data_IF_590400141446
#
_entry.id   IF_590400141446
#
_cell.length_a   1.000
_cell.length_b   1.000
_cell.length_c   1.000
_cell.angle_alpha   90.00
_cell.angle_beta   90.00
_cell.angle_gamma   90.00
#
_symmetry.space_group_name_H-M   'P 1'
#
loop_
_entity.id
_entity.type
_entity.pdbx_description
1 polymer ?
#
# COMPACT_ATOMS: atom_id res chain seq x y z
N UNK A 1 13.73 -7.02 -16.82
CA UNK A 1 14.26 -6.58 -15.67
C UNK A 1 14.84 -5.46 -14.98
N UNK A 2 16.19 -5.92 -15.30
CA UNK A 2 17.27 -4.52 -14.50
C UNK A 2 16.67 -3.52 -14.92
N UNK A 3 16.04 -3.24 -16.05
CA UNK A 3 15.82 -1.67 -16.72
C UNK A 3 14.36 -1.30 -16.00
N UNK A 4 13.74 -2.43 -16.36
CA UNK A 4 12.23 -1.97 -15.81
C UNK A 4 12.42 -1.59 -13.90
N UNK A 5 13.38 -2.47 -13.13
CA UNK A 5 13.47 -1.73 -11.83
C UNK A 5 13.77 -0.33 -11.38
N UNK A 6 15.27 -0.34 -12.89
CA UNK A 6 15.38 1.84 -12.79
C UNK A 6 14.45 2.31 -13.13
N UNK A 7 13.67 1.93 -13.99
CA UNK A 7 12.63 2.97 -14.48
C UNK A 7 11.51 3.13 -13.22
N UNK A 8 11.33 2.02 -12.18
CA UNK A 8 10.31 2.10 -11.22
C UNK A 8 10.75 2.84 -10.22
N UNK A 9 12.19 2.64 -9.72
CA UNK A 9 12.70 3.35 -8.75
C UNK A 9 13.64 4.85 -9.05
N UNK A 10 14.16 5.03 -9.92
CA UNK A 10 14.07 6.00 -10.77
C UNK A 10 12.99 7.29 -10.20
N UNK A 11 12.32 7.30 -11.68
CA UNK A 11 10.75 7.68 -11.79
C UNK A 11 10.22 7.99 -11.00
N UNK A 12 9.57 6.52 -9.97
CA UNK A 12 8.81 6.55 -8.98
C UNK A 12 9.13 7.19 -8.09
N UNK A 13 10.10 7.05 -7.19
CA UNK A 13 10.75 8.34 -6.41
C UNK A 13 10.75 9.72 -6.78
N UNK A 14 11.20 9.86 -7.99
CA UNK A 14 11.40 11.54 -8.48
C UNK A 14 10.13 12.20 -8.36
N UNK A 15 9.01 11.24 -9.22
CA UNK A 15 7.52 11.84 -9.20
C UNK A 15 6.98 11.66 -7.82
N UNK A 16 7.71 10.68 -6.92
CA UNK A 16 6.90 11.05 -5.60
C UNK A 16 7.21 11.84 -4.93
N UNK A 17 8.97 12.77 -5.15
CA UNK A 17 9.64 13.88 -4.30
C UNK A 17 8.67 14.89 -5.60
N UNK A 18 8.58 15.21 -6.77
CA UNK A 18 7.32 16.31 -6.66
C UNK A 18 6.12 16.29 -6.13
N UNK A 19 5.34 14.81 -6.04
CA UNK A 19 4.03 15.02 -4.94
C UNK A 19 4.55 15.48 -3.77
N UNK A 20 5.41 15.29 -3.11
CA UNK A 20 5.88 15.88 -1.53
C UNK A 20 5.86 16.89 -1.93
N UNK A 21 6.84 18.05 -2.50
CA UNK A 21 6.66 19.12 -3.05
C UNK A 21 5.50 19.87 -3.33
N UNK A 22 4.01 19.55 -3.99
CA UNK A 22 3.02 20.09 -4.17
C UNK A 22 1.94 19.88 -2.87
N UNK A 23 2.44 19.39 -1.98
CA UNK A 23 2.29 19.11 -0.54
C UNK A 23 0.91 17.68 -0.97
N UNK A 24 1.52 16.77 -1.56
CA UNK A 24 0.43 15.50 -1.93
C UNK A 24 1.46 14.42 -1.03
N UNK A 25 0.86 13.16 -0.77
CA UNK A 25 1.50 12.52 -0.10
C UNK A 25 2.42 11.72 -0.99
N UNK A 26 3.76 10.88 -0.99
CA UNK A 26 4.72 10.50 -1.92
C UNK A 26 3.97 9.52 -2.52
N UNK A 27 3.22 8.32 -1.93
CA UNK A 27 2.39 7.70 -2.79
C UNK A 27 1.87 7.74 -3.99
N UNK A 28 1.57 8.75 -3.47
CA UNK A 28 0.06 9.00 -4.74
C UNK A 28 1.51 9.35 -6.24
N UNK A 29 2.46 9.98 -5.83
CA UNK A 29 2.84 10.26 -7.27
C UNK A 29 3.57 8.61 -7.55
N UNK A 30 3.66 7.98 -6.42
CA UNK A 30 4.56 6.82 -7.15
C UNK A 30 3.52 5.83 -7.68
N UNK A 31 2.47 5.88 -6.93
CA UNK A 31 0.84 4.96 -8.10
C UNK A 31 1.06 5.35 -9.29
N UNK A 32 1.02 6.90 -9.24
CA UNK A 32 0.77 7.33 -10.82
C UNK A 32 1.99 7.00 -11.85
N UNK A 33 3.21 7.15 -11.36
CA UNK A 33 3.97 6.25 -12.39
C UNK A 33 3.77 4.57 -12.45
N UNK A 34 3.63 3.77 -11.78
CA UNK A 34 3.37 2.59 -11.91
C UNK A 34 2.06 2.27 -12.61
N UNK A 35 1.11 3.38 -12.62
CA UNK A 35 0.03 3.24 -14.05
C UNK A 35 0.64 3.61 -15.26
N UNK A 36 1.76 4.64 -15.16
CA UNK A 36 2.15 5.13 -16.63
C UNK A 36 2.79 3.72 -17.30
N UNK A 37 3.33 3.90 -16.26
CA UNK A 37 4.93 2.40 -16.69
C UNK A 37 4.54 1.37 -17.23
N UNK A 38 3.19 0.89 -16.37
CA UNK A 38 2.57 -0.45 -16.26
C UNK A 38 2.07 -0.84 -17.97
N UNK A 39 1.46 -1.80 -18.22
CA UNK A 39 0.80 -2.29 -19.78
C UNK A 39 0.17 -1.87 -20.59
N UNK A 40 -0.74 -1.21 -19.55
CA UNK A 40 -2.03 -0.40 -19.69
C UNK A 40 -1.73 1.11 -20.34
N UNK A 41 -0.61 1.30 -20.54
CA UNK A 41 0.06 2.74 -21.18
C UNK A 41 0.85 2.45 -21.84
N UNK A 42 2.60 1.93 -21.36
CA UNK A 42 3.57 2.20 -21.06
C UNK A 42 3.97 0.83 -21.61
N UNK A 43 3.09 -0.51 -21.29
CA UNK A 43 4.20 -1.45 -21.24
C UNK A 43 5.32 -1.87 -21.40
N UNK A 44 6.67 -1.03 -20.67
CA UNK A 44 7.47 -0.84 -20.24
C UNK A 44 8.22 -1.76 -19.10
N UNK A 45 7.23 -2.44 -18.17
CA UNK A 45 7.62 -3.12 -17.14
C UNK A 45 7.73 -4.69 -17.84
N UNK A 46 8.69 -5.38 -17.76
CA UNK A 46 8.97 -6.85 -18.01
C UNK A 46 7.99 -7.13 -17.16
N UNK A 47 7.07 -8.24 -17.84
CA UNK A 47 5.82 -9.55 -17.15
C UNK A 47 6.55 -10.46 -15.98
N UNK A 48 8.01 -10.49 -16.16
CA UNK A 48 8.79 -11.17 -14.88
C UNK A 48 8.61 -10.52 -13.65
N UNK A 49 8.96 -9.37 -13.69
CA UNK A 49 8.55 -8.40 -12.83
C UNK A 49 6.85 -7.92 -12.08
N UNK A 50 5.70 -8.71 -12.83
CA UNK A 50 4.37 -8.40 -12.40
C UNK A 50 4.25 -10.18 -12.05
N UNK A 51 4.67 -10.95 -12.10
CA UNK A 51 4.73 -12.12 -12.14
C UNK A 51 5.41 -12.03 -10.29
N UNK A 52 6.44 -11.68 -10.23
CA UNK A 52 7.44 -11.30 -9.11
C UNK A 52 6.73 -10.55 -7.69
N UNK A 53 6.07 -9.86 -8.76
CA UNK A 53 5.29 -8.73 -7.61
C UNK A 53 4.32 -8.73 -6.39
N UNK A 54 3.71 -10.15 -6.90
CA UNK A 54 3.04 -10.83 -5.24
C UNK A 54 4.24 -11.41 -4.23
N UNK A 55 5.22 -11.53 -4.69
CA UNK A 55 6.72 -12.04 -3.35
C UNK A 55 7.13 -10.87 -2.98
N UNK A 56 6.73 -9.54 -3.96
CA UNK A 56 7.75 -8.26 -3.55
C UNK A 56 7.08 -7.97 -2.58
N UNK A 57 4.91 -7.70 -3.16
CA UNK A 57 4.41 -6.95 -1.75
C UNK A 57 4.92 -7.91 -0.64
N UNK A 58 4.23 -9.03 -0.83
CA UNK A 58 4.87 -10.11 0.93
C UNK A 58 5.88 -9.33 1.32
N UNK A 59 7.01 -9.10 0.78
CA UNK A 59 8.52 -8.70 1.57
C UNK A 59 8.13 -7.13 1.77
N UNK A 60 7.91 -6.09 1.03
CA UNK A 60 7.34 -4.97 1.47
C UNK A 60 6.55 -5.18 2.77
N UNK A 61 5.39 -5.26 2.56
CA UNK A 61 4.27 -5.44 3.89
C UNK A 61 5.22 -6.22 5.27
N UNK A 62 5.78 -6.83 5.42
CA UNK A 62 6.56 -7.64 6.16
C UNK A 62 7.65 -6.76 6.68
N UNK A 63 8.35 -5.53 5.88
CA UNK A 63 9.03 -4.71 5.94
C UNK A 63 8.63 -4.04 6.88
N UNK A 64 7.40 -3.29 6.72
CA UNK A 64 6.74 -2.30 6.62
C UNK A 64 6.00 -2.47 8.30
N UNK A 65 5.67 -3.64 8.50
CA UNK A 65 5.23 -4.15 9.76
C UNK A 65 5.81 -4.39 10.61
N UNK A 66 7.13 -5.13 10.38
CA UNK A 66 8.91 -5.26 11.39
C UNK A 66 9.13 -3.83 11.56
N UNK A 67 9.28 -2.60 10.91
CA UNK A 67 9.45 -1.35 11.43
C UNK A 67 8.38 -0.90 12.16
N UNK A 68 7.26 -0.55 11.99
CA UNK A 68 5.79 -0.42 13.02
C UNK A 68 5.78 -1.11 14.03
N UNK A 69 6.34 -2.29 14.23
CA UNK A 69 6.65 -3.18 15.70
C UNK A 69 7.32 -2.45 16.22
N UNK A 70 8.65 -2.21 15.26
CA UNK A 70 10.17 -2.32 16.70
C UNK A 70 9.97 -0.54 16.72
N UNK A 71 9.15 0.15 16.09
CA UNK A 71 8.60 1.59 17.04
C UNK A 71 7.77 1.47 18.28
N UNK A 72 7.10 0.65 18.34
CA UNK A 72 6.67 0.32 19.88
C UNK A 72 6.72 0.90 21.28
N UNK A 73 6.03 1.75 21.68
CA UNK A 73 6.94 2.10 22.98
C UNK A 73 5.80 1.06 24.01
N UNK A 74 5.92 0.19 24.62
CA UNK A 74 5.89 -0.81 25.81
C UNK A 74 4.96 -0.10 26.71
N UNK A 75 5.37 0.79 27.10
CA UNK A 75 4.89 1.77 28.59
C UNK A 75 3.57 2.92 28.23
N UNK A 76 3.64 3.34 26.89
CA UNK A 76 1.97 3.73 26.12
C UNK A 76 1.52 2.35 25.75
N UNK A 77 1.65 1.20 25.43
CA UNK A 77 1.12 0.19 25.06
C UNK A 77 0.39 -0.09 26.43
N UNK A 78 1.17 -0.48 27.48
CA UNK A 78 0.48 -0.90 28.49
C UNK A 78 -0.52 0.21 29.16
N UNK A 79 -0.67 1.60 29.01
CA UNK A 79 -0.96 2.57 29.40
C UNK A 79 -2.43 2.64 28.56
N UNK A 80 -2.23 2.28 27.40
CA UNK A 80 -3.42 2.40 26.34
C UNK A 80 -3.83 1.69 25.91
N UNK A 81 -3.56 0.26 26.25
CA UNK A 81 -3.57 -1.02 25.40
C UNK A 81 -4.69 -1.46 24.79
N UNK A 82 -5.96 -0.80 26.14
CA UNK A 82 -7.11 -1.01 26.00
C UNK A 82 -8.26 -0.09 24.84
N UNK A 83 -7.73 1.11 24.73
CA UNK A 83 -8.21 1.94 23.93
C UNK A 83 -7.31 1.42 22.20
N UNK A 84 -6.36 0.78 22.40
CA UNK A 84 -5.60 0.81 20.92
C UNK A 84 -6.35 -0.59 20.54
N UNK A 85 -6.64 -1.82 21.40
CA UNK A 85 -7.50 -3.01 20.70
C UNK A 85 -8.61 -2.11 20.15
N UNK A 86 -9.81 -1.41 21.03
CA UNK A 86 -10.85 -1.22 21.00
C UNK A 86 -11.10 -0.08 19.50
N UNK A 87 -9.87 0.38 19.22
CA UNK A 87 -10.11 1.57 18.23
C UNK A 87 -9.53 0.92 16.83
N UNK A 88 -8.31 -0.38 16.98
CA UNK A 88 -7.60 -1.02 16.27
C UNK A 88 -9.42 -2.06 15.51
N UNK A 89 -9.68 -2.74 16.63
CA UNK A 89 -10.57 -4.18 16.27
C UNK A 89 -12.10 -3.76 15.91
N UNK A 90 -12.67 -2.79 16.51
CA UNK A 90 -14.16 -2.63 16.46
C UNK A 90 -14.34 -1.95 15.39
N UNK A 91 -13.68 -0.57 15.10
CA UNK A 91 -13.77 0.42 13.74
C UNK A 91 -13.15 -0.76 12.75
N UNK A 92 -12.43 -0.88 12.61
CA UNK A 92 -11.95 -2.39 11.24
C UNK A 92 -12.60 -3.03 10.74
N UNK A 93 -13.41 -3.81 11.77
CA UNK A 93 -14.29 -5.24 11.77
C UNK A 93 -15.54 -4.59 10.87
N UNK A 94 -15.93 -3.41 11.74
CA UNK A 94 -17.38 -2.77 11.41
C UNK A 94 -17.28 -2.17 10.02
N UNK A 95 -15.80 -1.52 9.18
CA UNK A 95 -15.60 -1.30 8.19
C UNK A 95 -15.68 -2.26 7.17
N UNK A 96 -14.76 -3.24 7.68
CA UNK A 96 -15.15 -4.27 6.50
C UNK A 96 -16.43 -4.86 6.76
N UNK A 97 -17.00 -5.51 7.27
CA UNK A 97 -18.83 -5.81 7.23
C UNK A 97 -19.24 -4.65 6.03
N UNK A 98 -19.06 -3.51 6.38
CA UNK A 98 -19.71 -2.41 6.08
C UNK A 98 -19.38 -2.02 4.46
N UNK A 99 -17.85 -2.51 3.61
CA UNK A 99 -17.88 -2.30 2.56
C UNK A 99 -17.96 -3.65 1.97
N UNK A 100 -17.84 -4.91 2.62
CA UNK A 100 -18.53 -6.19 2.12
C UNK A 100 -20.01 -6.49 1.40
N UNK A 101 -21.01 -5.78 2.29
CA UNK A 101 -21.80 -5.52 2.14
C UNK A 101 -22.22 -4.24 1.02
N UNK A 102 -21.44 -3.56 0.95
CA UNK A 102 -21.34 -2.36 0.45
C UNK A 102 -21.50 -2.69 -1.53
N UNK A 103 -20.26 -3.78 -1.49
CA UNK A 103 -19.64 -4.24 -2.38
C UNK A 103 -20.54 -5.07 -3.17
N UNK A 104 -21.31 -5.97 -2.54
CA UNK A 104 -22.30 -6.90 -2.84
C UNK A 104 -23.55 -6.16 -3.80
N UNK A 105 -24.16 -5.23 -2.79
CA UNK A 105 -25.23 -4.28 -3.25
C UNK A 105 -24.83 -3.20 -4.36
N UNK A 106 -23.45 -2.68 -4.89
CA UNK A 106 -23.36 -1.87 -5.64
C UNK A 106 -22.52 -2.52 -6.84
N UNK A 107 -21.66 -3.44 -6.27
CA UNK A 107 -20.68 -4.16 -7.40
C UNK A 107 -21.55 -5.98 -7.92
N UNK A 108 -22.98 -5.85 -7.40
CA UNK A 108 -23.18 -7.04 -8.01
C UNK A 108 -22.52 -8.60 -7.47
N UNK A 109 -21.53 -8.31 -6.29
CA UNK A 109 -20.40 -9.53 -6.03
C UNK A 109 -21.16 -10.51 -5.37
N UNK A 110 -20.76 -11.61 -5.20
CA UNK A 110 -21.54 -12.89 -4.73
C UNK A 110 -20.63 -12.65 -3.07
N UNK A 111 -21.61 -14.09 -2.07
CA UNK A 111 -21.13 -13.50 -0.90
C UNK A 111 -20.11 -14.60 -0.36
#
# INVERSE_FOLDING_TARGET
MLESIIWILLIGFFVGQIASRLKAPPLVGMVLVGILLGPQISNTIDSSILQAADSLRTIAVMVILMKAGLGLDREKLAQQGSVAIRLGFLPATCEAIVIALAAIWLLQFDF
#
